data_IF_190768648134
#
_entry.id   IF_190768648134
#
_cell.length_a   1.000
_cell.length_b   1.000
_cell.length_c   1.000
_cell.angle_alpha   90.00
_cell.angle_beta   90.00
_cell.angle_gamma   90.00
#
_symmetry.space_group_name_H-M   'P 1'
#
loop_
_entity.id
_entity.type
_entity.pdbx_description
1 polymer ?
#
# COMPACT_ATOMS: atom_id res chain seq x y z
N UNK A 1 102.93 6.60 -24.61
CA UNK A 1 101.49 7.50 -23.39
C UNK A 1 101.46 6.55 -22.25
N UNK A 2 101.23 7.02 -21.45
CA UNK A 2 101.31 6.22 -19.84
C UNK A 2 100.37 5.57 -19.84
N UNK A 3 100.48 3.69 -19.29
CA UNK A 3 99.46 3.08 -19.34
C UNK A 3 98.75 3.55 -17.93
N UNK A 4 98.82 4.46 -17.17
CA UNK A 4 98.27 5.10 -15.83
C UNK A 4 97.21 6.51 -16.32
N UNK A 5 97.57 7.03 -17.75
CA UNK A 5 96.94 8.46 -17.75
C UNK A 5 95.18 7.61 -18.53
N UNK A 6 95.89 6.14 -19.62
CA UNK A 6 94.35 5.51 -19.77
C UNK A 6 93.74 4.89 -19.54
N UNK A 7 94.13 4.36 -18.48
CA UNK A 7 93.51 4.01 -17.14
C UNK A 7 92.30 4.53 -16.66
N UNK A 8 92.79 5.89 -16.51
CA UNK A 8 92.08 7.34 -15.42
C UNK A 8 90.70 7.73 -16.31
N UNK A 9 91.45 7.57 -17.35
CA UNK A 9 90.53 8.43 -18.31
C UNK A 9 89.68 7.19 -18.88
N UNK A 10 89.53 5.88 -18.84
CA UNK A 10 88.75 4.51 -18.68
C UNK A 10 87.77 4.69 -17.92
N UNK A 11 88.25 4.43 -16.30
CA UNK A 11 87.73 5.00 -14.92
C UNK A 11 86.52 5.63 -15.11
N UNK A 12 86.96 7.08 -15.56
CA UNK A 12 86.46 8.69 -15.53
C UNK A 12 85.31 8.00 -16.59
N UNK A 13 85.33 7.78 -17.81
CA UNK A 13 84.20 6.80 -18.67
C UNK A 13 83.56 6.28 -18.10
N UNK A 14 83.65 5.44 -17.65
CA UNK A 14 82.94 4.23 -16.86
C UNK A 14 81.68 4.73 -15.72
N UNK A 15 82.49 5.89 -14.94
CA UNK A 15 81.40 6.46 -13.65
C UNK A 15 80.52 7.37 -14.79
N UNK A 16 81.00 8.54 -15.38
CA UNK A 16 80.45 9.21 -16.39
C UNK A 16 78.86 8.40 -17.28
N UNK A 17 79.19 6.84 -17.61
CA UNK A 17 78.28 6.24 -18.23
C UNK A 17 77.51 5.33 -16.98
N UNK A 18 77.72 5.20 -15.88
CA UNK A 18 77.23 4.75 -14.71
C UNK A 18 75.99 6.05 -14.50
N UNK A 19 76.31 6.90 -13.64
CA UNK A 19 75.59 8.04 -13.54
C UNK A 19 74.56 8.60 -14.59
N UNK A 20 74.86 8.45 -16.08
CA UNK A 20 74.25 8.52 -16.70
C UNK A 20 72.69 7.61 -16.83
N UNK A 21 73.37 6.56 -16.61
CA UNK A 21 72.49 5.48 -16.34
C UNK A 21 71.29 5.28 -15.33
N UNK A 22 72.23 5.43 -14.54
CA UNK A 22 71.37 6.12 -13.17
C UNK A 22 69.69 7.13 -12.93
N UNK A 23 70.87 8.11 -13.85
CA UNK A 23 69.98 9.37 -13.83
C UNK A 23 68.75 8.69 -15.20
N UNK A 24 69.10 8.31 -16.38
CA UNK A 24 67.66 7.38 -17.18
C UNK A 24 67.04 6.61 -16.01
N UNK A 25 67.25 5.90 -15.35
CA UNK A 25 66.61 4.66 -14.70
C UNK A 25 65.32 5.64 -13.67
N UNK A 26 65.71 6.90 -12.86
CA UNK A 26 65.20 7.59 -12.19
C UNK A 26 64.28 8.25 -12.58
N UNK A 27 64.47 8.84 -13.86
CA UNK A 27 63.52 9.78 -14.71
C UNK A 27 62.29 8.89 -15.46
N UNK A 28 62.70 7.36 -15.72
CA UNK A 28 61.74 6.14 -15.89
C UNK A 28 60.91 6.33 -14.65
N UNK A 29 61.24 5.67 -13.59
CA UNK A 29 60.73 5.25 -12.08
C UNK A 29 59.85 6.27 -11.97
N UNK A 30 60.25 7.59 -11.61
CA UNK A 30 59.27 8.90 -11.66
C UNK A 30 58.17 9.04 -12.38
N UNK A 31 58.50 8.77 -13.95
CA UNK A 31 57.34 8.79 -15.08
C UNK A 31 56.11 7.92 -14.43
N UNK A 32 56.52 6.80 -14.46
CA UNK A 32 55.89 5.55 -13.99
C UNK A 32 55.18 5.88 -12.19
N UNK A 33 55.80 6.47 -11.61
CA UNK A 33 55.20 7.04 -10.21
C UNK A 33 54.10 8.06 -10.72
N UNK A 34 54.49 9.07 -11.43
CA UNK A 34 53.47 10.14 -11.74
C UNK A 34 51.97 9.13 -12.49
N UNK A 35 52.02 8.39 -13.15
CA UNK A 35 50.95 7.90 -13.87
C UNK A 35 50.07 6.63 -12.94
N UNK A 36 51.00 6.06 -11.96
CA UNK A 36 50.15 5.56 -10.75
C UNK A 36 49.44 6.44 -9.60
N UNK A 37 50.27 7.43 -9.80
CA UNK A 37 49.67 8.49 -8.71
C UNK A 37 48.04 9.25 -9.30
N UNK A 38 48.39 9.11 -10.76
CA UNK A 38 47.09 9.69 -11.74
C UNK A 38 46.02 8.74 -10.98
N UNK A 39 46.67 7.50 -11.44
CA UNK A 39 45.75 6.18 -11.12
C UNK A 39 44.48 6.15 -9.51
N UNK A 40 45.46 6.35 -8.76
CA UNK A 40 44.96 6.39 -7.41
C UNK A 40 44.12 8.10 -7.21
N UNK A 41 44.35 8.65 -7.46
CA UNK A 41 43.96 9.88 -7.55
C UNK A 41 42.32 9.88 -7.88
N UNK A 42 42.20 9.41 -9.15
CA UNK A 42 40.85 8.82 -9.87
C UNK A 42 40.46 7.91 -9.24
N UNK A 43 40.63 6.78 -8.39
CA UNK A 43 40.01 5.74 -7.70
C UNK A 43 39.76 6.23 -6.35
N UNK A 44 40.32 7.42 -5.75
CA UNK A 44 39.89 8.10 -4.21
C UNK A 44 38.51 8.81 -4.93
N UNK A 45 38.77 9.97 -6.18
CA UNK A 45 37.30 10.23 -6.46
C UNK A 45 36.12 9.33 -6.66
N UNK A 46 36.34 8.43 -7.26
CA UNK A 46 35.30 7.09 -7.61
C UNK A 46 34.85 7.01 -6.21
N UNK A 47 35.84 6.50 -5.26
CA UNK A 47 35.36 5.85 -4.13
C UNK A 47 34.72 7.32 -3.16
N UNK A 48 34.95 8.31 -3.14
CA UNK A 48 34.51 9.75 -2.79
C UNK A 48 32.87 9.61 -3.35
N UNK A 49 32.51 9.72 -4.84
CA UNK A 49 31.40 9.72 -5.54
C UNK A 49 30.51 8.63 -4.96
N UNK A 50 31.14 7.33 -4.74
CA UNK A 50 30.67 6.17 -4.04
C UNK A 50 29.78 6.09 -2.79
N UNK A 51 30.34 6.61 -1.79
CA UNK A 51 30.74 7.11 -0.71
C UNK A 51 29.65 8.45 -0.43
N UNK A 52 29.36 9.39 -1.07
CA UNK A 52 28.01 10.22 -1.30
C UNK A 52 26.72 9.54 -1.99
N UNK A 53 27.18 8.20 -3.12
CA UNK A 53 25.71 7.83 -3.60
C UNK A 53 25.35 6.74 -1.93
N UNK A 54 26.12 6.30 -1.54
CA UNK A 54 25.62 5.62 -0.38
C UNK A 54 25.11 5.93 0.50
N UNK A 55 25.42 7.99 1.17
CA UNK A 55 24.68 8.41 2.07
C UNK A 55 23.29 8.74 1.60
N UNK A 56 23.45 9.54 0.29
CA UNK A 56 21.86 9.55 -0.84
C UNK A 56 21.42 8.43 -0.57
N UNK A 57 21.66 7.16 -1.03
CA UNK A 57 20.76 6.32 -0.98
C UNK A 57 20.20 6.04 0.71
N UNK A 58 20.67 6.05 1.60
CA UNK A 58 20.92 5.79 3.25
C UNK A 58 19.64 7.08 3.67
N UNK A 59 19.82 8.34 3.69
CA UNK A 59 18.70 9.09 3.79
C UNK A 59 17.49 9.29 2.83
N UNK A 60 17.69 8.90 1.45
CA UNK A 60 16.23 8.54 0.73
C UNK A 60 15.63 7.04 1.81
N UNK A 61 15.96 6.17 2.06
CA UNK A 61 15.76 5.41 2.31
C UNK A 61 15.01 5.63 3.85
N UNK A 62 15.99 6.71 4.60
CA UNK A 62 15.25 6.88 6.15
C UNK A 62 14.18 7.52 6.17
N UNK A 63 13.91 8.36 4.68
CA UNK A 63 12.74 9.52 4.26
C UNK A 63 11.75 8.65 4.40
N UNK A 64 11.94 7.51 3.25
CA UNK A 64 11.33 6.90 3.05
C UNK A 64 10.52 6.36 3.86
N UNK A 65 11.12 5.22 5.28
CA UNK A 65 10.92 4.67 6.41
C UNK A 65 9.53 5.76 6.85
N UNK A 66 10.16 6.75 7.07
CA UNK A 66 9.75 8.09 7.95
C UNK A 66 8.23 7.71 7.18
N UNK A 67 8.13 8.34 6.30
CA UNK A 67 6.55 8.59 5.51
C UNK A 67 6.30 7.01 5.28
N UNK A 68 6.76 5.54 5.43
CA UNK A 68 5.74 4.61 5.99
C UNK A 68 4.94 4.84 7.04
N UNK A 69 5.90 4.89 7.71
CA UNK A 69 5.64 4.39 8.99
C UNK A 69 4.48 5.65 9.17
N UNK A 70 4.50 6.86 9.06
CA UNK A 70 3.33 7.98 9.19
C UNK A 70 2.14 7.34 8.20
N UNK A 71 2.18 6.87 7.23
CA UNK A 71 1.08 6.35 6.73
C UNK A 71 0.57 4.46 7.27
N UNK A 72 1.20 3.85 7.73
CA UNK A 72 0.77 3.01 8.71
C UNK A 72 -0.05 3.59 9.54
N UNK A 73 0.75 4.76 10.29
CA UNK A 73 -0.31 5.14 11.67
C UNK A 73 -1.50 5.81 11.00
N UNK A 74 -1.78 6.85 10.51
CA UNK A 74 -2.62 7.42 9.59
C UNK A 74 -3.67 5.93 9.13
N UNK A 75 -3.18 5.04 8.81
CA UNK A 75 -4.27 3.95 7.72
C UNK A 75 -4.79 3.14 9.48
N UNK A 76 -3.62 2.90 10.54
CA UNK A 76 -4.22 1.82 11.42
C UNK A 76 -5.14 2.72 12.35
N UNK A 77 -4.98 4.53 12.47
CA UNK A 77 -6.41 5.55 12.82
C UNK A 77 -7.31 5.39 12.60
N UNK A 78 -7.48 5.57 10.99
CA UNK A 78 -8.47 5.59 10.02
C UNK A 78 -9.17 3.74 10.48
N UNK A 79 -8.71 2.97 10.07
CA UNK A 79 -8.82 1.80 10.36
C UNK A 79 -9.89 1.05 11.87
N UNK A 80 -9.27 2.19 12.70
CA UNK A 80 -10.23 1.90 14.50
C UNK A 80 -11.01 2.75 14.16
N UNK A 81 -10.94 3.78 13.61
CA UNK A 81 -12.20 4.62 13.14
C UNK A 81 -13.45 4.10 12.79
N UNK A 82 -13.21 3.53 11.99
CA UNK A 82 -14.06 3.03 10.95
C UNK A 82 -14.33 1.51 11.34
N UNK A 83 -13.62 0.76 12.20
CA UNK A 83 -14.37 -0.30 12.57
C UNK A 83 -15.54 0.37 14.27
N UNK A 84 -15.10 1.47 14.69
CA UNK A 84 -15.86 1.48 15.58
C UNK A 84 -17.15 2.42 15.15
N UNK A 85 -17.28 2.83 13.63
CA UNK A 85 -18.47 3.34 13.23
C UNK A 85 -19.56 2.11 12.58
N UNK A 86 -18.71 0.81 12.38
CA UNK A 86 -19.07 0.22 11.62
C UNK A 86 -19.93 -0.79 12.83
N UNK A 87 -19.23 -0.97 13.76
CA UNK A 87 -19.44 -1.41 15.30
C UNK A 87 -20.92 -0.49 15.58
N UNK A 88 -21.16 0.79 15.44
CA UNK A 88 -21.90 1.35 15.90
C UNK A 88 -23.37 1.17 15.12
N UNK A 89 -23.10 1.09 13.94
CA UNK A 89 -24.31 0.76 12.73
C UNK A 89 -25.08 -0.07 13.38
N UNK A 90 -24.32 -1.29 13.33
CA UNK A 90 -24.31 -2.60 13.48
C UNK A 90 -25.45 -3.29 14.50
N UNK A 91 -24.81 -2.38 15.75
CA UNK A 91 -25.32 -2.12 16.97
C UNK A 91 -27.13 -1.34 16.70
N UNK A 92 -27.20 -0.49 16.15
CA UNK A 92 -28.11 0.65 15.40
C UNK A 92 -29.24 -0.27 15.12
N UNK A 93 -28.80 -1.38 13.47
CA UNK A 93 -29.54 -2.11 13.01
C UNK A 93 -29.52 -3.24 14.14
N UNK A 94 -29.27 -3.82 14.97
CA UNK A 94 -29.65 -5.10 15.12
C UNK A 94 -31.08 -4.26 16.99
N UNK A 95 -30.88 -3.56 17.13
CA UNK A 95 -31.49 -2.34 18.07
C UNK A 95 -33.02 -2.21 16.94
N UNK A 96 -32.91 -1.50 15.81
CA UNK A 96 -34.16 -1.43 14.89
C UNK A 96 -34.53 -2.99 14.47
N UNK A 97 -34.03 -3.83 14.52
CA UNK A 97 -34.30 -5.35 14.19
C UNK A 97 -35.05 -5.54 15.43
N UNK A 98 -34.67 -5.89 16.49
CA UNK A 98 -35.41 -5.94 17.61
C UNK A 98 -36.96 -5.26 17.41
N UNK A 99 -36.63 -3.85 17.20
CA UNK A 99 -37.77 -3.05 17.53
C UNK A 99 -39.28 -3.29 16.62
N UNK A 100 -38.31 -3.46 15.29
CA UNK A 100 -39.34 -4.55 14.25
C UNK A 100 -39.85 -5.92 14.42
N UNK A 101 -39.24 -6.74 14.96
CA UNK A 101 -39.77 -8.10 15.82
C UNK A 101 -40.80 -8.03 17.26
N UNK A 102 -40.70 -6.62 17.59
CA UNK A 102 -41.67 -6.52 18.92
C UNK A 102 -42.86 -6.13 18.24
N UNK A 103 -42.81 -5.45 17.24
CA UNK A 103 -43.82 -5.00 16.39
C UNK A 103 -44.53 -5.67 15.81
N UNK A 104 -44.18 -6.66 15.41
CA UNK A 104 -44.27 -7.86 14.30
C UNK A 104 -45.42 -8.66 15.35
N UNK A 105 -44.42 -8.91 16.55
CA UNK A 105 -45.02 -9.75 17.60
C UNK A 105 -46.23 -9.14 18.12
N UNK A 106 -46.72 -7.73 18.25
CA UNK A 106 -47.47 -7.11 18.79
C UNK A 106 -49.03 -6.67 17.91
N UNK A 107 -48.32 -7.17 16.40
CA UNK A 107 -49.81 -6.67 15.62
C UNK A 107 -50.56 -8.27 14.99
N UNK A 108 -50.88 -9.06 16.10
CA UNK A 108 -51.61 -10.45 15.71
C UNK A 108 -52.60 -9.96 14.16
N UNK A 109 -53.46 -8.92 14.27
CA UNK A 109 -54.33 -8.66 13.14
C UNK A 109 -53.52 -8.36 11.88
N UNK A 110 -52.54 -7.58 12.10
CA UNK A 110 -51.86 -8.24 10.55
C UNK A 110 -51.60 -9.05 9.57
N UNK A 111 -51.41 -10.50 10.61
CA UNK A 111 -51.75 -11.74 10.08
C UNK A 111 -52.58 -12.49 9.78
N UNK A 112 -54.05 -11.90 9.96
CA UNK A 112 -55.60 -11.78 9.31
C UNK A 112 -55.22 -11.04 8.41
N UNK A 113 -55.33 -9.66 8.10
CA UNK A 113 -55.29 -8.91 6.97
C UNK A 113 -54.81 -9.27 6.05
N UNK A 114 -53.34 -10.05 6.25
CA UNK A 114 -52.61 -10.65 5.11
C UNK A 114 -52.64 -11.84 4.72
N UNK A 115 -53.12 -12.64 5.61
CA UNK A 115 -53.39 -14.39 5.05
C UNK A 115 -55.34 -13.71 4.42
N UNK A 116 -56.10 -13.23 4.85
CA UNK A 116 -57.20 -12.34 3.66
C UNK A 116 -56.78 -11.94 2.58
N UNK A 117 -55.97 -11.00 2.41
CA UNK A 117 -55.24 -10.11 1.42
C UNK A 117 -54.97 -11.37 0.33
N UNK A 118 -54.21 -12.07 0.71
CA UNK A 118 -53.46 -13.65 0.00
C UNK A 118 -54.65 -14.39 -0.65
N UNK A 119 -55.94 -14.84 0.14
CA UNK A 119 -57.08 -15.22 -0.09
C UNK A 119 -57.61 -14.59 -1.12
N UNK A 120 -58.05 -13.15 -0.88
CA UNK A 120 -59.05 -12.11 -2.17
C UNK A 120 -58.39 -12.20 -3.25
N UNK A 121 -56.93 -12.01 -2.87
CA UNK A 121 -55.97 -12.23 -4.27
C UNK A 121 -56.15 -13.65 -5.38
N UNK A 122 -56.48 -14.88 -4.51
CA UNK A 122 -57.08 -16.08 -5.49
C UNK A 122 -57.80 -16.14 -5.29
N UNK A 123 -59.26 -15.36 -5.31
CA UNK A 123 -60.08 -14.52 -5.81
C UNK A 123 -61.51 -15.90 -4.88
N UNK A 124 -61.07 -16.32 -3.60
CA UNK A 124 -62.07 -16.71 -2.64
C UNK A 124 -63.09 -15.54 -2.49
N UNK A 125 -64.24 -15.92 -2.09
CA UNK A 125 -65.43 -15.55 -1.46
C UNK A 125 -65.61 -14.89 -0.56
N UNK A 126 -66.59 -13.98 0.19
CA UNK A 126 -66.45 -13.13 1.07
C UNK A 126 -66.54 -14.38 2.50
N UNK A 127 -67.24 -15.14 2.52
CA UNK A 127 -67.65 -16.10 2.99
C UNK A 127 -66.57 -17.07 3.27
N UNK A 128 -65.72 -17.40 2.77
CA UNK A 128 -64.40 -18.05 3.13
C UNK A 128 -63.66 -17.61 3.61
N UNK A 129 -63.33 -16.37 3.21
CA UNK A 129 -62.56 -14.98 4.04
C UNK A 129 -62.62 -15.35 5.10
N UNK A 130 -64.04 -14.98 5.29
CA UNK A 130 -64.76 -14.93 6.89
C UNK A 130 -64.50 -15.64 7.85
N UNK A 131 -64.89 -17.40 7.19
CA UNK A 131 -64.56 -18.06 7.97
C UNK A 131 -62.85 -18.66 8.31
N UNK A 132 -62.00 -18.24 7.54
CA UNK A 132 -60.78 -18.47 7.43
C UNK A 132 -59.86 -17.59 8.18
N UNK A 133 -60.21 -16.66 8.35
CA UNK A 133 -59.56 -14.93 8.58
C UNK A 133 -59.91 -15.17 9.76
N UNK A 134 -61.26 -15.22 10.56
CA UNK A 134 -62.30 -14.26 11.74
C UNK A 134 -62.54 -13.15 11.64
N UNK A 135 -61.93 -12.60 10.43
CA UNK A 135 -62.74 -11.48 10.27
C UNK A 135 -63.64 -10.89 9.89
N UNK A 136 -64.69 -9.59 10.84
CA UNK A 136 -65.99 -9.21 10.17
C UNK A 136 -66.42 -8.90 8.87
N UNK A 137 -67.28 -9.44 8.11
CA UNK A 137 -67.65 -8.76 7.37
C UNK A 137 -67.80 -7.71 6.71
N UNK A 138 -68.24 -6.52 7.56
CA UNK A 138 -67.99 -4.72 6.86
C UNK A 138 -66.27 -4.96 6.32
N UNK A 139 -65.34 -6.06 7.31
CA UNK A 139 -64.09 -5.29 6.91
C UNK A 139 -63.56 -6.16 5.50
N UNK A 140 -64.01 -7.41 5.62
CA UNK A 140 -63.92 -8.45 4.10
C UNK A 140 -64.59 -7.76 3.08
N UNK A 141 -65.55 -7.04 2.57
CA UNK A 141 -66.50 -6.48 1.87
C UNK A 141 -65.88 -5.14 1.68
N UNK A 142 -64.87 -4.56 2.10
CA UNK A 142 -64.44 -3.65 2.09
C UNK A 142 -62.96 -3.52 0.97
N UNK A 143 -62.35 -4.81 1.83
CA UNK A 143 -60.76 -5.93 1.40
C UNK A 143 -61.24 -6.07 0.10
N UNK A 144 -62.12 -6.89 -0.03
CA UNK A 144 -62.33 -7.40 -1.84
C UNK A 144 -62.77 -6.25 -2.55
N UNK A 145 -63.35 -5.28 -2.02
CA UNK A 145 -64.01 -4.06 -2.97
C UNK A 145 -62.67 -3.22 -3.49
N UNK A 146 -61.53 -3.49 -2.67
CA UNK A 146 -60.25 -2.50 -3.07
C UNK A 146 -59.73 -3.22 -3.98
N UNK A 147 -59.73 -4.91 -3.58
CA UNK A 147 -59.26 -5.94 -4.62
C UNK A 147 -59.53 -5.59 -6.28
N UNK A 148 -60.92 -5.49 -6.07
CA UNK A 148 -61.61 -5.50 -7.27
C UNK A 148 -61.51 -4.11 -8.35
N UNK A 149 -61.48 -3.27 -7.12
CA UNK A 149 -60.85 -1.62 -8.03
C UNK A 149 -59.59 -1.88 -8.72
N UNK A 150 -58.39 -2.57 -8.01
CA UNK A 150 -57.19 -2.56 -8.14
C UNK A 150 -57.01 -3.52 -9.82
N UNK A 151 -57.67 -4.63 -9.63
CA UNK A 151 -57.64 -5.22 -10.76
C UNK A 151 -58.76 -4.88 -11.83
N UNK A 152 -59.47 -3.74 -12.03
CA UNK A 152 -60.01 -3.49 -13.16
C UNK A 152 -59.80 -2.40 -13.45
N UNK A 153 -58.10 -1.76 -13.49
CA UNK A 153 -57.56 -1.26 -14.29
C UNK A 153 -56.63 -2.13 -14.70
#
# INVERSE_FOLDING_TARGET
MNINLVLIIALALAVVCCLAWLLIKVSHLKAQSKLLSSQVNALEMLTADLQANIHNIAQKNAELNDLISTQNTENEQVSKQLEHRIKGQQQAIANITQQLTLIDEQQPQDKFYHRASKLAAKGASAEEIMAECELPRAEVEMLLAIYKQNNNE
#
